data_IF_500313841443
#
_entry.id   IF_500313841443
#
_cell.length_a   1.000
_cell.length_b   1.000
_cell.length_c   1.000
_cell.angle_alpha   90.00
_cell.angle_beta   90.00
_cell.angle_gamma   90.00
#
_symmetry.space_group_name_H-M   'P 1'
#
loop_
_entity.id
_entity.type
_entity.pdbx_description
1 polymer ?
#
# COMPACT_ATOMS: atom_id res chain seq x y z
N UNK A 1 15.66 8.89 5.92
CA UNK A 1 14.41 8.03 5.99
C UNK A 1 13.42 8.63 5.59
N UNK A 2 13.01 8.48 4.48
CA UNK A 2 12.24 8.79 3.86
C UNK A 2 11.02 8.51 4.41
N UNK A 3 9.28 9.46 4.48
CA UNK A 3 8.42 9.12 4.73
C UNK A 3 7.15 9.41 4.18
N UNK A 4 6.61 8.08 3.72
CA UNK A 4 5.51 8.21 2.24
C UNK A 4 4.03 8.70 3.06
N UNK A 5 3.63 9.72 2.58
CA UNK A 5 2.13 9.81 3.38
C UNK A 5 1.11 8.76 2.62
N UNK A 6 0.46 7.94 3.29
CA UNK A 6 -0.57 7.10 3.07
C UNK A 6 -2.04 7.73 3.64
N UNK A 7 -2.40 9.03 3.96
CA UNK A 7 -3.72 9.51 4.57
C UNK A 7 -3.70 9.28 5.88
N UNK A 8 -4.78 10.46 6.08
CA UNK A 8 -4.99 10.68 7.89
C UNK A 8 -4.17 11.17 8.49
N UNK A 9 -3.01 11.22 8.17
CA UNK A 9 -2.15 11.54 9.57
C UNK A 9 -1.09 10.64 9.47
N UNK A 10 -1.24 9.63 8.64
CA UNK A 10 -0.61 8.03 8.67
C UNK A 10 0.30 8.19 7.96
N UNK A 11 2.24 7.60 7.94
CA UNK A 11 3.37 7.40 7.15
C UNK A 11 3.70 6.13 7.49
N UNK A 12 4.08 5.96 6.08
CA UNK A 12 4.98 4.58 5.94
C UNK A 12 6.64 5.01 6.03
N UNK A 13 7.41 4.33 5.79
CA UNK A 13 9.17 4.03 5.34
C UNK A 13 9.01 4.20 3.71
N UNK A 14 9.19 4.91 2.89
CA UNK A 14 9.26 4.71 1.34
C UNK A 14 10.39 3.97 1.48
N UNK A 15 11.39 3.86 1.96
CA UNK A 15 12.78 2.50 2.03
C UNK A 15 12.46 1.29 1.66
N UNK A 16 11.23 0.90 2.59
CA UNK A 16 11.12 0.08 3.12
C UNK A 16 9.62 -0.96 1.90
N UNK A 17 8.82 -0.21 1.29
CA UNK A 17 8.28 -0.62 0.53
C UNK A 17 8.98 -1.34 -1.01
N UNK A 18 8.52 -2.48 -1.19
CA UNK A 18 8.68 -3.53 -1.83
C UNK A 18 7.88 -2.84 -3.32
N UNK A 19 6.60 -2.71 -3.14
CA UNK A 19 5.79 -2.18 -4.73
C UNK A 19 4.52 -1.62 -3.93
N UNK A 20 3.99 -0.90 -4.92
CA UNK A 20 2.48 -0.39 -4.90
C UNK A 20 2.15 -0.48 -5.88
N UNK A 21 0.67 -1.31 -6.00
CA UNK A 21 -0.43 -1.92 -6.65
C UNK A 21 -1.98 -1.42 -6.47
N UNK A 22 -2.21 -2.29 -7.51
CA UNK A 22 -3.92 -1.42 -7.60
C UNK A 22 -4.75 -2.62 -7.21
N UNK A 23 -5.42 -2.21 -6.28
CA UNK A 23 -6.65 -3.29 -5.45
C UNK A 23 -7.98 -4.01 -6.11
N UNK A 24 -8.01 -3.56 -7.18
CA UNK A 24 -8.72 -4.19 -8.41
C UNK A 24 -8.33 -5.26 -8.71
N UNK A 25 -7.59 -6.20 -9.04
CA UNK A 25 -6.95 -7.26 -9.56
C UNK A 25 -7.35 -8.30 -8.05
N UNK A 26 -7.55 -9.60 -8.91
CA UNK A 26 -7.66 -10.90 -8.10
C UNK A 26 -6.56 -11.31 -7.63
N UNK A 27 -5.14 -11.04 -7.89
CA UNK A 27 -4.16 -11.62 -7.62
C UNK A 27 -4.01 -10.76 -6.19
N UNK A 28 -4.18 -9.62 -6.21
CA UNK A 28 -3.60 -8.32 -4.85
C UNK A 28 -4.78 -8.53 -3.76
N UNK A 29 -5.67 -8.81 -4.42
CA UNK A 29 -7.48 -9.35 -3.13
C UNK A 29 -7.08 -10.57 -2.51
N UNK A 30 -5.72 -11.47 -2.88
CA UNK A 30 -5.57 -12.76 -2.21
C UNK A 30 -4.65 -12.24 -1.36
N UNK A 31 -3.40 -11.79 -1.65
CA UNK A 31 -2.35 -11.18 -1.28
C UNK A 31 -3.10 -10.46 0.24
N UNK A 32 -3.69 -9.41 -0.09
CA UNK A 32 -4.64 -8.64 0.81
C UNK A 32 -5.41 -9.88 1.93
N UNK A 33 -6.02 -10.89 1.70
CA UNK A 33 -6.56 -11.75 2.74
C UNK A 33 -5.55 -12.19 2.94
N UNK A 34 -4.78 -12.81 2.27
CA UNK A 34 -3.27 -13.66 2.85
C UNK A 34 -2.31 -12.72 4.10
N UNK A 35 -2.54 -11.43 4.36
CA UNK A 35 -1.98 -10.50 4.77
C UNK A 35 -2.60 -10.64 6.10
N UNK A 36 -4.00 -10.79 6.25
CA UNK A 36 -5.14 -10.08 6.89
C UNK A 36 -5.31 -11.52 8.37
N UNK A 37 -5.24 -12.54 7.36
CA UNK A 37 -5.18 -13.89 8.17
C UNK A 37 -3.87 -14.11 8.98
N UNK A 38 -2.59 -13.75 8.20
CA UNK A 38 -1.70 -13.87 9.28
C UNK A 38 -1.27 -12.30 10.27
N UNK A 39 -2.46 -11.93 10.38
CA UNK A 39 -2.27 -10.42 10.89
C UNK A 39 -1.22 -9.43 10.82
N UNK A 40 -0.98 -9.67 9.18
CA UNK A 40 0.27 -8.64 9.00
C UNK A 40 -0.39 -7.58 7.86
N UNK A 41 -1.56 -7.52 7.74
CA UNK A 41 -2.81 -6.03 7.27
C UNK A 41 -2.26 -5.25 7.92
N UNK A 42 -2.31 -4.12 7.72
CA UNK A 42 -2.38 -2.82 8.65
C UNK A 42 -3.31 -1.95 7.44
N UNK A 43 -4.53 -1.72 7.85
CA UNK A 43 -5.38 -0.97 7.35
C UNK A 43 -5.52 0.52 7.86
N UNK A 44 -4.89 1.55 6.98
CA UNK A 44 -4.96 2.65 6.71
C UNK A 44 -6.47 3.51 6.11
N UNK A 45 -6.89 2.68 5.39
CA UNK A 45 -7.91 3.15 4.88
C UNK A 45 -8.93 4.53 5.71
N UNK A 46 -9.38 3.46 7.07
CA UNK A 46 -10.63 4.47 7.65
C UNK A 46 -12.00 4.33 7.37
N UNK A 47 -11.98 2.68 7.24
CA UNK A 47 -13.12 2.49 6.47
C UNK A 47 -13.50 3.18 4.84
N UNK A 48 -12.69 3.86 4.20
CA UNK A 48 -12.91 4.22 3.28
C UNK A 48 -12.49 3.16 1.66
N UNK A 49 -12.94 3.42 0.64
CA UNK A 49 -12.46 2.44 -0.71
C UNK A 49 -11.16 2.82 -0.31
N UNK A 50 -10.34 0.94 -0.52
CA UNK A 50 -9.09 1.16 -0.74
C UNK A 50 -8.75 1.81 -2.27
N UNK A 51 -7.47 2.79 -2.32
CA UNK A 51 -7.07 3.24 -3.72
C UNK A 51 -5.76 1.99 -3.99
N UNK A 52 -4.90 2.05 -3.18
CA UNK A 52 -3.50 1.56 -3.33
C UNK A 52 -3.64 -0.02 -2.58
N UNK A 53 -3.11 -0.73 -2.74
CA UNK A 53 -2.23 -1.72 -1.71
C UNK A 53 -0.93 -1.59 -1.96
N UNK A 54 -0.30 -1.36 -0.82
CA UNK A 54 1.11 -1.32 -0.73
C UNK A 54 1.83 -2.64 0.21
N UNK A 55 3.07 -3.09 -0.49
CA UNK A 55 3.81 -4.40 0.16
C UNK A 55 5.25 -3.64 0.46
N UNK A 56 5.03 -4.17 2.29
CA UNK A 56 6.57 -4.00 2.51
C UNK A 56 7.97 -4.75 2.65
N UNK A 57 8.67 -4.75 2.42
CA UNK A 57 10.07 -5.66 2.87
C UNK A 57 9.68 -6.92 3.81
N UNK A 58 9.00 -6.41 4.63
CA UNK A 58 8.69 -7.25 5.91
C UNK A 58 7.70 -7.94 5.97
N UNK A 59 6.88 -8.47 4.90
CA UNK A 59 5.97 -8.79 4.65
C UNK A 59 4.56 -8.51 4.63
N UNK A 60 4.23 -7.17 5.60
CA UNK A 60 3.24 -6.22 5.92
C UNK A 60 2.25 -5.62 4.46
N UNK A 61 1.65 -6.04 4.36
CA UNK A 61 0.79 -5.51 3.16
C UNK A 61 -0.34 -4.31 4.13
N UNK A 62 -0.14 -2.79 3.23
CA UNK A 62 -0.42 -1.58 3.98
C UNK A 62 -1.29 -1.35 2.76
N UNK A 63 -2.91 -0.89 3.55
CA UNK A 63 -4.38 -0.37 2.67
C UNK A 63 -3.82 0.89 2.79
N UNK A 64 -4.61 1.56 1.92
CA UNK A 64 -4.57 3.27 1.80
C UNK A 64 -5.61 3.20 0.67
N UNK A 65 -6.28 4.27 1.08
CA UNK A 65 -7.59 5.09 0.52
C UNK A 65 -7.20 6.88 -0.25
N UNK A 66 -5.74 6.80 0.18
CA UNK A 66 -5.04 7.98 -0.35
C UNK A 66 -4.65 7.47 -1.87
N UNK A 67 -4.72 8.29 -3.34
CA UNK A 67 -3.68 7.42 -4.26
C UNK A 67 -2.33 7.91 -4.10
N UNK A 68 -1.43 6.96 -4.02
CA UNK A 68 0.25 6.96 -4.33
C UNK A 68 0.66 6.65 -5.25
N UNK A 69 1.08 7.86 -6.00
CA UNK A 69 1.93 7.45 -7.25
C UNK A 69 3.25 7.51 -6.97
N UNK A 70 4.27 6.47 -7.01
CA UNK A 70 5.85 6.53 -7.01
C UNK A 70 6.31 7.67 -7.79
N UNK A 71 6.69 8.03 -7.12
CA UNK A 71 7.49 9.31 -8.01
C UNK A 71 8.75 8.11 -8.94
N UNK A 72 8.42 7.55 -9.55
CA UNK A 72 9.30 6.72 -10.56
C UNK A 72 9.02 7.69 -11.49
N UNK A 73 10.18 8.39 -12.23
CA UNK A 73 10.43 9.43 -13.45
C UNK A 73 9.36 8.97 -14.15
N UNK A 74 8.08 10.35 -14.34
CA UNK A 74 7.83 10.30 -15.64
C UNK A 74 7.76 9.75 -17.00
N UNK A 75 7.18 8.05 -16.95
CA UNK A 75 7.59 7.65 -18.31
C UNK A 75 6.99 8.36 -19.57
N UNK A 76 7.86 9.33 -20.22
CA UNK A 76 8.09 9.93 -21.21
C UNK A 76 7.10 9.39 -22.20
N UNK A 77 5.82 10.10 -22.43
CA UNK A 77 5.23 10.56 -23.03
C UNK A 77 5.68 11.31 -24.62
#
# INVERSE_FOLDING_TARGET
MELLDIGFGNMVSADRLIAIVNPDSAPVKRIVQDARDRNMLIDATYGRRTKVVMVADSGHVILSAVEITAEGKKAAE
#
